data_IF_916904980846
#
_entry.id   IF_916904980846
#
_cell.length_a   1.000
_cell.length_b   1.000
_cell.length_c   1.000
_cell.angle_alpha   90.00
_cell.angle_beta   90.00
_cell.angle_gamma   90.00
#
_symmetry.space_group_name_H-M   'P 1'
#
loop_
_entity.id
_entity.type
_entity.pdbx_description
1 polymer ?
#
# COMPACT_ATOMS: atom_id res chain seq x y z
N UNK A 1 -13.84 -7.13 -9.70
CA UNK A 1 -12.74 -5.90 -9.51
C UNK A 1 -11.63 -6.49 -9.39
N UNK A 2 -10.07 -6.49 -9.64
CA UNK A 2 -9.35 -7.02 -9.26
C UNK A 2 -8.13 -5.92 -8.15
N UNK A 3 -7.79 -6.92 -7.63
CA UNK A 3 -6.86 -6.33 -6.12
C UNK A 3 -5.92 -5.24 -6.52
N UNK A 4 -5.18 -5.19 -7.90
CA UNK A 4 -4.68 -4.30 -8.39
C UNK A 4 -5.42 -2.87 -8.29
N UNK A 5 -6.65 -2.84 -9.34
CA UNK A 5 -7.24 -1.80 -9.06
C UNK A 5 -7.13 -0.97 -7.82
N UNK A 6 -8.23 -2.03 -6.79
CA UNK A 6 -7.86 -1.07 -5.34
C UNK A 6 -6.93 -0.66 -5.03
N UNK A 7 -5.52 -1.46 -5.08
CA UNK A 7 -4.44 -0.51 -4.89
C UNK A 7 -4.44 0.23 -5.75
N UNK A 8 -4.64 0.71 -6.67
CA UNK A 8 -4.53 1.66 -7.44
C UNK A 8 -5.09 2.69 -7.32
N UNK A 9 -6.87 2.78 -6.75
CA UNK A 9 -7.81 3.46 -6.04
C UNK A 9 -7.14 4.08 -4.53
N UNK A 10 -7.12 2.89 -4.11
CA UNK A 10 -6.13 3.81 -2.75
C UNK A 10 -4.82 4.74 -2.89
N UNK A 11 -4.50 4.52 -4.00
CA UNK A 11 -3.09 5.56 -4.11
C UNK A 11 -3.47 6.64 -4.90
N UNK A 12 -5.09 6.92 -5.27
CA UNK A 12 -5.43 8.21 -5.72
C UNK A 12 -5.74 9.27 -4.36
N UNK A 13 -6.07 8.26 -3.13
CA UNK A 13 -6.23 9.01 -2.17
C UNK A 13 -5.33 9.77 -1.37
N UNK A 14 -5.12 11.19 -1.30
CA UNK A 14 -4.26 11.65 -0.83
C UNK A 14 -4.64 12.66 0.10
N UNK A 15 -4.29 12.85 1.84
CA UNK A 15 -2.85 12.28 2.07
C UNK A 15 -3.17 10.87 1.94
N UNK A 16 -1.65 10.19 2.41
CA UNK A 16 -1.62 8.65 2.62
C UNK A 16 -1.94 8.83 4.15
N UNK A 17 -2.34 8.06 4.59
CA UNK A 17 -2.31 7.72 6.17
C UNK A 17 -1.82 6.20 6.67
N UNK A 18 -1.97 6.04 7.43
CA UNK A 18 -1.50 4.66 8.35
C UNK A 18 -2.50 3.42 7.74
N UNK A 19 -4.00 4.34 7.66
CA UNK A 19 -4.88 3.04 6.75
C UNK A 19 -4.78 2.96 5.73
N UNK A 20 -4.14 4.07 5.16
CA UNK A 20 -3.83 3.52 3.12
C UNK A 20 -2.48 2.20 3.44
N UNK A 21 -1.69 2.68 4.51
CA UNK A 21 -0.33 1.35 4.63
C UNK A 21 -1.33 -0.15 4.86
N UNK A 22 -2.33 0.01 5.76
CA UNK A 22 -2.67 -1.25 6.14
C UNK A 22 -3.60 -1.58 5.06
N UNK A 23 -4.65 -0.57 4.81
CA UNK A 23 -5.59 -1.42 3.58
C UNK A 23 -4.17 -2.02 2.48
N UNK A 24 -3.43 -0.94 1.93
CA UNK A 24 -2.46 -1.91 0.93
C UNK A 24 -1.81 -3.21 1.47
N UNK A 25 -1.19 -3.49 2.51
CA UNK A 25 -0.76 -4.52 2.89
C UNK A 25 -1.89 -6.03 3.04
N UNK A 26 -3.07 -5.50 3.22
CA UNK A 26 -4.17 -6.50 2.97
C UNK A 26 -4.39 -7.06 1.53
N UNK A 27 -4.43 -6.06 0.78
CA UNK A 27 -4.26 -5.98 -0.57
C UNK A 27 -3.20 -6.86 -1.33
N UNK A 28 -2.19 -6.76 -0.83
CA UNK A 28 -1.02 -7.44 -0.94
C UNK A 28 -0.89 -8.90 -1.10
N UNK A 29 -1.44 -9.20 0.64
CA UNK A 29 -1.35 -10.52 1.25
C UNK A 29 -2.89 -11.01 0.61
N UNK A 30 -4.00 -10.72 0.07
CA UNK A 30 -4.72 -10.88 -0.61
C UNK A 30 -4.64 -11.61 -2.26
N UNK A 31 -3.69 -10.93 -2.68
CA UNK A 31 -2.88 -10.97 -4.02
C UNK A 31 -2.38 -12.54 -4.23
N UNK A 32 -2.64 -13.26 -5.41
CA UNK A 32 -1.59 -14.22 -5.62
C UNK A 32 -0.61 -13.96 -7.10
N UNK A 33 0.30 -14.99 -7.28
CA UNK A 33 0.80 -14.96 -8.80
C UNK A 33 1.41 -13.43 -9.03
N UNK A 34 0.68 -13.30 -10.32
CA UNK A 34 1.09 -11.71 -11.16
C UNK A 34 0.74 -10.92 -10.24
N UNK A 35 -0.87 -10.83 -10.14
CA UNK A 35 -1.74 -9.93 -9.16
C UNK A 35 -0.70 -9.37 -7.82
N UNK A 36 -0.15 -10.31 -7.29
CA UNK A 36 0.96 -9.82 -5.88
C UNK A 36 1.96 -8.84 -6.25
N UNK A 37 2.79 -9.38 -7.46
CA UNK A 37 3.90 -8.70 -8.07
C UNK A 37 3.52 -7.18 -8.31
N UNK A 38 2.60 -7.08 -9.28
CA UNK A 38 1.78 -5.77 -9.36
C UNK A 38 1.36 -4.91 -8.29
N UNK A 39 1.05 -5.36 -7.27
CA UNK A 39 0.72 -4.50 -5.73
C UNK A 39 2.13 -4.18 -5.11
N UNK A 40 3.04 -5.13 -5.25
CA UNK A 40 4.28 -5.08 -4.63
C UNK A 40 5.24 -4.27 -5.13
N UNK A 41 4.96 -3.95 -6.50
CA UNK A 41 5.61 -2.87 -7.28
C UNK A 41 5.27 -1.58 -6.77
N UNK A 42 4.01 -1.64 -6.78
CA UNK A 42 3.47 -0.04 -5.93
C UNK A 42 3.59 0.64 -4.77
N UNK A 43 4.18 -0.04 -3.91
CA UNK A 43 4.82 -0.10 -2.60
C UNK A 43 5.86 0.91 -2.67
N UNK A 44 6.62 1.02 -3.46
CA UNK A 44 7.81 2.50 -3.30
C UNK A 44 6.84 3.63 -3.65
N UNK A 45 6.00 3.73 -4.54
CA UNK A 45 5.39 4.86 -4.70
C UNK A 45 4.37 4.90 -3.64
N UNK A 46 3.83 4.40 -2.79
CA UNK A 46 3.10 4.74 -1.53
C UNK A 46 4.38 4.89 -0.73
N UNK A 47 5.61 4.72 -0.40
CA UNK A 47 5.93 5.15 0.88
C UNK A 47 6.57 6.07 0.41
N UNK A 48 6.42 6.38 -0.86
CA UNK A 48 7.58 8.32 -1.01
C UNK A 48 5.96 9.26 -0.86
N UNK A 49 4.94 8.75 -0.77
CA UNK A 49 4.06 9.83 -0.71
C UNK A 49 3.39 9.94 0.86
N UNK A 50 4.00 9.23 1.94
CA UNK A 50 3.89 9.09 3.03
C UNK A 50 4.81 10.51 3.68
N UNK A 51 4.11 10.94 4.88
CA UNK A 51 4.39 11.97 5.50
C UNK A 51 5.67 10.63 6.83
N UNK A 52 6.96 11.37 7.54
CA UNK A 52 7.81 10.89 7.77
C UNK A 52 6.93 10.42 9.12
N UNK A 53 6.21 10.62 9.92
CA UNK A 53 5.67 10.18 11.06
C UNK A 53 4.33 8.74 10.48
N UNK A 54 4.25 9.33 9.65
CA UNK A 54 3.36 7.52 8.94
C UNK A 54 3.92 6.62 8.86
N UNK A 55 5.20 6.70 8.01
CA UNK A 55 6.44 6.10 7.51
C UNK A 55 6.71 5.31 8.67
N UNK A 56 7.29 6.10 9.88
CA UNK A 56 7.53 5.26 10.96
C UNK A 56 6.66 4.47 11.70
N UNK A 57 5.18 4.64 11.81
CA UNK A 57 4.30 3.95 11.82
C UNK A 57 4.41 2.58 11.20
N UNK A 58 3.73 2.47 9.81
CA UNK A 58 3.75 1.82 8.96
C UNK A 58 4.69 0.64 9.09
N UNK A 59 6.58 1.54 9.20
CA UNK A 59 7.57 0.67 9.42
C UNK A 59 7.70 -0.56 10.69
N UNK A 60 7.15 0.27 12.01
CA UNK A 60 6.94 -0.22 13.38
C UNK A 60 6.00 -1.63 13.18
N UNK A 61 4.96 -1.12 12.62
CA UNK A 61 3.84 -2.27 11.99
C UNK A 61 4.43 -3.64 11.01
N UNK A 62 5.33 -3.47 10.29
CA UNK A 62 5.58 -4.20 9.26
C UNK A 62 5.09 -4.12 8.03
N UNK A 63 4.26 -2.98 8.09
CA UNK A 63 3.63 -2.67 6.80
C UNK A 63 4.23 -1.99 5.36
N UNK A 64 5.66 -1.58 5.68
CA UNK A 64 6.61 -1.15 4.75
C UNK A 64 7.83 -1.05 4.67
#
# INVERSE_FOLDING_TARGET
>A
MKLIEQAQQLLQQTPYTLQTCRDFAKLEQQAKGQEANQIADLLPALIAGLDQQTHMQAFDEGLV
#
